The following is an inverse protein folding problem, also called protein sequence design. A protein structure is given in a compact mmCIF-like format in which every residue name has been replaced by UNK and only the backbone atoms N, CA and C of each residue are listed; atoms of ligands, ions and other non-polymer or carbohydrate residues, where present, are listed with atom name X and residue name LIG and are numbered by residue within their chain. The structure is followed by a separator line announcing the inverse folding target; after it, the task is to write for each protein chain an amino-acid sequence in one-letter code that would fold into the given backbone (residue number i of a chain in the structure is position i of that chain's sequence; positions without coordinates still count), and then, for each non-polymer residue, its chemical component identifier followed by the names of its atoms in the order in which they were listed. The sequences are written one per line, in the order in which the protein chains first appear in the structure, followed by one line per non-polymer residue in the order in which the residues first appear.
data_IF_386706277565
#
_entry.id   IF_386706277565
#
_cell.length_a   1.000
_cell.length_b   1.000
_cell.length_c   1.000
_cell.angle_alpha   90.00
_cell.angle_beta   90.00
_cell.angle_gamma   90.00
#
_symmetry.space_group_name_H-M   'P 1'
#
loop_
_entity.id
_entity.type
_entity.pdbx_description
1 polymer ?
#
# COMPACT_ATOMS: atom_id res chain seq x y z
N UNK A 1 -8.79 0.47 -31.01
CA UNK A 1 -7.81 0.60 -30.03
C UNK A 1 -8.55 -0.72 -28.77
N UNK A 2 -9.45 -1.47 -28.89
CA UNK A 2 -9.96 -2.62 -27.76
C UNK A 2 -8.83 -3.76 -27.78
N UNK A 3 -7.78 -4.46 -28.68
CA UNK A 3 -7.01 -5.09 -28.98
C UNK A 3 -5.58 -4.58 -28.72
N UNK A 4 -5.53 -3.00 -28.50
CA UNK A 4 -4.24 -2.98 -27.63
C UNK A 4 -4.28 -2.45 -26.49
N UNK A 5 -5.49 -2.17 -25.90
CA UNK A 5 -5.49 -1.83 -24.45
C UNK A 5 -5.39 -3.26 -23.70
N UNK A 6 -6.16 -4.46 -24.41
CA UNK A 6 -6.14 -5.50 -23.99
C UNK A 6 -4.76 -5.83 -23.47
N UNK A 7 -4.03 -5.83 -24.76
CA UNK A 7 -2.48 -6.54 -24.45
C UNK A 7 -1.41 -5.70 -23.59
N UNK A 8 -2.03 -4.42 -22.91
CA UNK A 8 -1.32 -3.34 -22.33
C UNK A 8 -2.11 -4.15 -20.93
N UNK A 9 -3.46 -4.55 -20.64
CA UNK A 9 -3.58 -4.66 -19.24
C UNK A 9 -3.18 -6.06 -18.88
N UNK A 10 -2.88 -7.01 -19.56
CA UNK A 10 -1.98 -8.40 -19.79
C UNK A 10 -0.71 -8.20 -19.25
N UNK A 11 -0.18 -7.31 -19.68
CA UNK A 11 1.45 -6.95 -19.53
C UNK A 11 1.84 -6.47 -18.37
N UNK A 12 1.09 -5.65 -17.84
CA UNK A 12 0.43 -4.72 -16.21
C UNK A 12 0.55 -6.03 -15.44
N UNK A 13 -0.91 -6.72 -15.78
CA UNK A 13 -0.71 -7.84 -14.82
C UNK A 13 -0.15 -9.01 -14.03
N UNK A 14 1.30 -9.11 -15.27
CA UNK A 14 1.98 -10.30 -15.61
C UNK A 14 3.43 -9.38 -14.97
N UNK A 15 3.60 -7.73 -14.74
CA UNK A 15 3.91 -7.35 -14.15
C UNK A 15 4.22 -7.65 -12.07
N UNK A 16 2.95 -7.63 -12.12
CA UNK A 16 2.15 -7.26 -10.88
C UNK A 16 2.38 -8.88 -10.46
N UNK A 17 2.25 -10.10 -11.42
CA UNK A 17 2.58 -11.29 -10.29
C UNK A 17 3.79 -11.36 -10.01
N UNK A 18 4.62 -11.11 -11.17
CA UNK A 18 6.09 -11.28 -11.05
C UNK A 18 6.97 -10.64 -9.93
N UNK A 19 6.60 -9.49 -9.60
CA UNK A 19 6.71 -8.37 -8.08
C UNK A 19 6.21 -9.38 -7.15
N UNK A 20 4.62 -10.11 -6.69
CA UNK A 20 4.34 -10.89 -5.82
C UNK A 20 4.85 -11.89 -5.61
N UNK A 21 5.33 -12.22 -6.61
CA UNK A 21 6.02 -14.38 -6.37
C UNK A 21 7.32 -13.29 -5.59
N UNK A 22 8.52 -12.53 -6.23
CA UNK A 22 9.17 -12.61 -5.41
C UNK A 22 8.87 -11.97 -3.74
N UNK A 23 8.20 -11.26 -3.45
CA UNK A 23 7.86 -10.37 -2.45
C UNK A 23 7.34 -11.40 -1.22
N UNK A 24 6.58 -12.66 -1.85
CA UNK A 24 6.18 -13.75 -1.22
C UNK A 24 7.21 -14.57 -0.89
N UNK A 25 8.23 -14.75 -2.01
CA UNK A 25 9.44 -15.64 -1.21
C UNK A 25 10.45 -14.66 -0.26
N UNK A 26 10.47 -13.29 -0.68
CA UNK A 26 11.09 -12.56 0.79
C UNK A 26 10.00 -12.45 1.65
N UNK A 27 8.47 -12.33 1.83
CA UNK A 27 8.20 -12.41 3.32
C UNK A 27 8.42 -13.82 3.85
N UNK A 28 7.87 -14.70 3.07
CA UNK A 28 8.33 -16.00 4.22
C UNK A 28 9.71 -16.61 4.25
N UNK A 29 10.84 -15.93 3.85
CA UNK A 29 12.14 -16.16 4.26
C UNK A 29 12.50 -14.80 5.47
N UNK A 30 11.59 -13.94 5.38
CA UNK A 30 12.59 -12.80 6.01
C UNK A 30 12.50 -12.58 7.81
N UNK A 31 13.32 -12.27 7.50
CA UNK A 31 14.44 -12.44 9.15
C UNK A 31 13.07 -10.79 10.25
N UNK A 32 11.94 -10.90 10.78
CA UNK A 32 11.47 -9.81 10.99
C UNK A 32 11.03 -9.90 12.63
N UNK A 33 12.03 -8.83 13.70
CA UNK A 33 11.73 -9.16 14.73
C UNK A 33 10.50 -8.25 15.21
N UNK A 34 9.96 -7.55 14.29
CA UNK A 34 8.16 -6.46 14.72
C UNK A 34 7.55 -6.84 13.36
N UNK A 35 6.73 -8.29 13.14
CA UNK A 35 6.06 -8.06 11.78
C UNK A 35 4.70 -7.48 12.36
N UNK A 36 4.22 -7.15 11.61
CA UNK A 36 2.79 -6.73 10.93
C UNK A 36 2.08 -7.92 11.18
N UNK A 37 0.96 -8.07 12.26
CA UNK A 37 0.36 -9.02 12.50
C UNK A 37 -0.82 -9.93 11.27
N UNK A 38 -0.33 -9.07 10.25
CA UNK A 38 -1.44 -9.71 8.94
C UNK A 38 -0.96 -10.67 8.50
N UNK A 39 -2.00 -11.36 7.48
CA UNK A 39 -1.55 -12.91 6.97
C UNK A 39 -0.93 -12.43 5.60
N UNK A 40 -0.23 -13.58 4.85
CA UNK A 40 0.30 -13.53 3.97
C UNK A 40 -0.97 -13.04 2.69
N UNK A 41 -2.16 -13.61 2.44
CA UNK A 41 -3.37 -13.30 1.98
C UNK A 41 -3.36 -11.60 2.24
N UNK A 42 -3.27 -10.95 3.49
CA UNK A 42 -3.52 -9.56 3.16
C UNK A 42 -2.66 -9.02 2.98
N UNK A 43 -1.56 -9.40 3.12
CA UNK A 43 -0.18 -8.50 2.23
C UNK A 43 -0.50 -8.74 0.62
N UNK A 44 -0.49 -10.33 0.21
CA UNK A 44 -0.89 -10.27 -1.17
C UNK A 44 -1.38 -8.73 -1.55
N UNK A 45 -3.31 -9.11 -0.98
CA UNK A 45 -4.29 -8.49 -1.44
C UNK A 45 -3.85 -6.53 -1.44
N UNK A 46 -3.07 -5.86 -0.42
CA UNK A 46 -3.19 -4.47 -0.07
C UNK A 46 -2.09 -4.72 -1.47
N UNK A 47 -0.73 -5.48 -1.65
CA UNK A 47 0.34 -5.34 -2.36
C UNK A 47 -0.01 -5.06 -4.15
N UNK A 48 -1.00 -6.38 -4.01
CA UNK A 48 -1.37 -5.72 -5.62
C UNK A 48 -2.05 -4.86 -5.52
N UNK A 49 -3.52 -4.00 -4.99
CA UNK A 49 -3.87 -3.44 -5.03
C UNK A 49 -3.03 -2.36 -5.03
N UNK A 50 -1.64 -1.96 -4.43
CA UNK A 50 -1.06 -0.71 -4.45
C UNK A 50 -0.64 -0.68 -5.88
N UNK A 51 0.12 -2.33 -6.70
CA UNK A 51 0.24 -1.77 -7.69
C UNK A 51 -0.39 -2.29 -8.96
N UNK A 52 -1.62 -2.21 -8.63
CA UNK A 52 -2.78 -1.74 -9.77
C UNK A 52 -2.89 -0.53 -9.88
N UNK A 53 -2.14 0.27 -8.70
CA UNK A 53 -2.58 2.18 -9.46
C UNK A 53 -1.17 2.63 -9.78
N UNK A 54 -0.05 1.80 -10.01
CA UNK A 54 1.05 2.54 -10.58
C UNK A 54 1.17 1.87 -12.38
N UNK A 55 2.01 2.63 -12.94
CA UNK A 55 2.29 2.66 -14.10
C UNK A 55 3.08 1.71 -14.78
N UNK A 56 3.11 0.93 -15.99
CA UNK A 56 3.58 0.18 -16.03
C UNK A 56 5.22 0.49 -15.97
N UNK A 57 5.46 1.37 -16.20
CA UNK A 57 7.34 1.58 -16.12
C UNK A 57 7.91 1.91 -14.90
N UNK A 58 6.68 2.53 -14.25
CA UNK A 58 6.95 2.44 -12.14
C UNK A 58 7.37 0.67 -11.88
N UNK A 59 6.15 -0.39 -12.21
CA UNK A 59 5.83 -1.54 -12.45
C UNK A 59 7.36 -2.15 -12.77
N UNK A 60 8.01 -2.29 -14.00
CA UNK A 60 8.98 -2.65 -14.59
C UNK A 60 10.00 -2.11 -13.87
N UNK A 61 10.33 -0.80 -13.40
CA UNK A 61 11.49 -0.63 -12.28
C UNK A 61 11.72 -0.99 -11.11
N UNK A 62 10.49 -1.36 -10.46
CA UNK A 62 10.49 -1.88 -9.31
C UNK A 62 10.92 -3.34 -9.09
N UNK A 63 10.25 -4.00 -10.78
CA UNK A 63 10.76 -5.65 -10.46
C UNK A 63 11.99 -5.38 -10.93
N UNK A 64 12.84 -4.56 -11.49
CA UNK A 64 14.23 -4.64 -11.71
C UNK A 64 14.98 -4.53 -10.67
N UNK A 65 14.89 -3.94 -9.33
CA UNK A 65 14.78 -3.26 -7.99
C UNK A 65 15.08 -4.96 -7.58
N UNK A 66 13.79 -5.86 -7.59
CA UNK A 66 13.71 -7.03 -6.49
C UNK A 66 14.64 -8.04 -7.56
N UNK A 67 14.87 -7.86 -8.45
CA UNK A 67 15.49 -8.98 -9.32
C UNK A 67 17.30 -8.95 -8.45
N UNK A 68 17.33 -6.97 -8.53
CA UNK A 68 19.02 -6.51 -7.86
C UNK A 68 19.26 -6.99 -6.57
N UNK A 69 18.26 -6.64 -5.85
CA UNK A 69 18.04 -7.29 -4.30
C UNK A 69 18.33 -9.01 -4.23
N UNK A 70 17.71 -9.08 -5.25
CA UNK A 70 17.63 -11.00 -5.11
C UNK A 70 18.78 -11.59 -5.37
N UNK A 71 19.68 -11.00 -6.55
CA UNK A 71 21.00 -11.10 -7.45
C UNK A 71 22.16 -10.85 -6.21
N UNK A 72 22.27 -9.79 -5.52
CA UNK A 72 22.68 -9.29 -4.12
C UNK A 72 22.52 -10.37 -2.81
N UNK A 73 21.43 -11.26 -2.70
CA UNK A 73 21.59 -11.99 -1.75
C UNK A 73 20.54 -11.21 -0.51
N UNK A 74 20.17 -10.06 -0.54
CA UNK A 74 19.47 -9.40 0.07
C UNK A 74 17.96 -9.86 -0.34
N UNK A 75 17.30 -9.71 1.34
CA UNK A 75 16.11 -9.79 1.47
C UNK A 75 15.14 -8.13 1.73
N UNK A 76 14.26 -7.62 0.92
CA UNK A 76 13.90 -6.56 0.50
C UNK A 76 12.84 -6.51 2.09
N UNK A 77 12.20 -7.13 2.28
CA UNK A 77 11.09 -7.08 3.19
C UNK A 77 12.18 -6.63 4.48
N UNK A 78 13.61 -7.90 4.83
CA UNK A 78 13.87 -8.24 6.06
C UNK A 78 14.50 -6.50 5.86
N UNK A 79 15.27 -5.62 4.82
CA UNK A 79 15.40 -4.26 5.03
C UNK A 79 14.31 -3.38 5.30
N UNK A 80 13.55 -3.57 4.97
CA UNK A 80 11.83 -2.72 5.13
C UNK A 80 12.06 -2.63 6.29
N UNK A 81 11.41 -3.63 7.19
CA UNK A 81 10.89 -3.92 8.45
C UNK A 81 12.35 -3.55 9.59
N UNK A 82 13.55 -4.04 9.11
CA UNK A 82 14.73 -3.19 10.15
C UNK A 82 14.62 -2.05 10.15
N UNK A 83 14.12 -1.24 8.45
CA UNK A 83 13.91 0.55 8.71
C UNK A 83 12.69 0.97 9.28
N UNK A 84 11.80 0.11 9.50
CA UNK A 84 10.29 0.44 10.50
C UNK A 84 10.79 0.66 11.28
N UNK A 85 11.72 -0.51 12.11
CA UNK A 85 11.68 -0.69 13.28
C UNK A 85 13.13 0.34 13.82
N UNK A 86 13.87 1.30 13.34
CA UNK A 86 14.55 1.93 13.76
C UNK A 86 16.11 1.37 13.95
N UNK A 87 16.09 0.20 13.33
CA UNK A 87 17.24 -0.72 13.48
C UNK A 87 18.19 -0.56 12.37
N UNK A 88 17.93 -0.15 11.75
CA UNK A 88 18.83 0.71 10.66
C UNK A 88 19.16 2.20 9.89
N UNK A 89 20.23 2.82 10.14
CA UNK A 89 19.82 4.16 9.49
C UNK A 89 19.18 4.13 7.92
N UNK A 90 18.53 5.69 7.76
CA UNK A 90 18.61 5.80 6.40
C UNK A 90 18.69 5.20 5.44
N UNK A 91 18.10 4.44 4.32
CA UNK A 91 18.46 3.74 3.15
C UNK A 91 18.69 4.32 2.00
N UNK A 92 17.57 5.77 1.93
CA UNK A 92 17.92 6.18 0.64
C UNK A 92 17.57 7.85 1.13
N UNK A 93 18.65 8.51 0.71
CA UNK A 93 18.15 10.35 0.82
C UNK A 93 17.25 10.68 -0.34
N UNK A 94 17.25 10.41 -1.46
CA UNK A 94 16.63 11.01 -2.48
C UNK A 94 15.04 11.74 -1.55
N UNK A 95 15.15 13.07 -2.53
CA UNK A 95 14.18 14.68 -2.17
C UNK A 95 13.07 13.59 -2.39
N UNK A 96 12.80 12.87 -3.49
CA UNK A 96 11.83 12.56 -4.24
C UNK A 96 10.88 12.00 -3.07
N UNK A 97 11.68 11.20 -2.23
CA UNK A 97 10.75 10.72 -0.69
C UNK A 97 10.00 11.30 -0.07
N UNK A 98 10.60 12.88 0.22
CA UNK A 98 10.16 13.44 0.92
C UNK A 98 8.58 14.25 0.48
N UNK A 99 8.84 14.53 -0.64
CA UNK A 99 7.71 15.41 -1.60
C UNK A 99 6.38 13.44 -2.05
N UNK A 100 6.76 12.30 -2.69
CA UNK A 100 5.68 11.84 -2.25
C UNK A 100 5.12 11.43 -1.08
N UNK A 101 5.83 11.43 -0.32
CA UNK A 101 5.53 11.17 1.77
C UNK A 101 4.45 12.18 2.00
N UNK A 102 4.87 13.71 1.54
CA UNK A 102 3.60 15.03 1.74
C UNK A 102 2.42 14.80 0.93
N UNK A 103 2.51 14.27 -0.51
CA UNK A 103 1.06 13.86 -0.57
C UNK A 103 0.63 12.90 -0.40
N UNK A 104 1.45 11.43 -0.66
CA UNK A 104 0.45 10.51 0.15
C UNK A 104 -0.39 10.70 1.46
N UNK A 105 0.74 11.15 2.57
CA UNK A 105 0.01 11.33 3.94
C UNK A 105 -1.00 12.70 3.75
N UNK A 106 -0.97 13.58 3.05
CA UNK A 106 -2.34 14.43 2.91
C UNK A 106 -3.35 13.43 2.69
N UNK A 107 -3.70 13.09 1.11
CA UNK A 107 -4.33 11.94 0.66
C UNK A 107 -4.84 11.36 1.73
N UNK A 108 -4.21 10.05 2.27
CA UNK A 108 -4.03 9.33 3.49
C UNK A 108 -5.54 9.84 4.75
N UNK A 109 -5.48 11.60 5.08
CA UNK A 109 -5.57 11.98 5.95
C UNK A 109 -7.49 12.28 5.15
N UNK A 110 -7.10 13.42 4.00
CA UNK A 110 -8.44 12.98 3.34
C UNK A 110 -9.48 12.19 3.34
N UNK A 111 -8.85 10.64 3.06
CA UNK A 111 -9.65 9.60 2.79
C UNK A 111 -10.20 8.92 4.42
N UNK A 112 -9.43 9.68 5.25
CA UNK A 112 -9.56 9.34 6.72
C UNK A 112 -11.28 9.93 6.74
N UNK A 113 -11.04 11.10 6.98
CA UNK A 113 -11.89 12.38 6.83
C UNK A 113 -12.85 12.36 6.42
N UNK A 114 -12.96 11.40 5.38
CA UNK A 114 -14.58 10.60 4.14
C UNK A 114 -15.08 10.02 5.18
N UNK A 115 -14.48 8.49 5.35
CA UNK A 115 -14.57 7.10 5.71
C UNK A 115 -13.99 7.03 7.22
N UNK A 116 -14.01 7.51 8.43
CA UNK A 116 -13.71 7.26 9.69
C UNK A 116 -14.08 6.42 10.04
N UNK A 117 -15.22 5.17 10.02
CA UNK A 117 -15.74 4.37 10.52
C UNK A 117 -14.54 2.64 10.06
N UNK A 118 -14.15 3.06 8.63
CA UNK A 118 -13.69 2.14 7.79
C UNK A 118 -12.10 2.45 7.76
N UNK A 119 -11.47 4.20 8.18
CA UNK A 119 -9.91 4.08 8.12
C UNK A 119 -9.62 4.56 9.54
N UNK A 120 -9.02 3.49 10.20
CA UNK A 120 -8.63 3.62 11.51
C UNK A 120 -7.48 4.91 11.50
N UNK A 121 -7.17 5.62 12.77
CA UNK A 121 -6.02 6.81 12.80
C UNK A 121 -4.63 5.89 13.00
N UNK A 122 -3.51 5.74 12.35
CA UNK A 122 -2.81 5.23 12.03
C UNK A 122 -1.70 5.71 11.42
N UNK A 123 -1.76 7.57 10.90
CA UNK A 123 -0.69 8.43 10.60
C UNK A 123 0.32 8.14 10.49
N UNK A 124 1.20 8.13 12.12
CA UNK A 124 2.16 7.91 12.32
C UNK A 124 3.10 6.26 11.99
N UNK A 125 1.86 5.49 11.93
CA UNK A 125 2.50 3.93 11.59
C UNK A 125 2.62 4.28 9.75
N UNK A 126 1.75 4.60 9.13
CA UNK A 126 1.79 5.04 8.27
C UNK A 126 2.64 5.31 7.76
N UNK A 127 3.30 7.11 8.08
CA UNK A 127 4.43 7.58 7.60
C UNK A 127 5.76 6.41 7.51
N UNK A 128 5.57 5.80 8.70
CA UNK A 128 6.88 5.16 8.95
C UNK A 128 7.18 4.29 7.93
N UNK A 129 6.04 3.12 7.91
CA UNK A 129 5.92 2.36 6.59
C UNK A 129 6.21 3.03 5.26
N UNK A 130 5.65 3.96 5.49
CA UNK A 130 5.69 4.88 3.31
C UNK A 130 6.95 4.83 3.10
N UNK A 131 7.84 5.52 4.04
CA UNK A 131 9.17 5.86 4.40
C UNK A 131 10.14 4.67 4.15
N UNK A 132 10.02 3.82 5.04
CA UNK A 132 10.84 2.06 5.01
C UNK A 132 10.45 1.78 3.30
N UNK A 133 8.93 1.94 2.70
CA UNK A 133 9.00 1.47 1.53
C UNK A 133 9.88 1.85 0.10
N UNK A 134 9.54 3.27 0.39
CA UNK A 134 9.96 4.35 -0.49
C UNK A 134 11.63 4.56 -0.48
N UNK A 135 12.13 4.31 0.61
CA UNK A 135 13.48 3.96 1.07
C UNK A 135 14.17 3.04 0.58
N UNK A 136 13.72 1.79 0.32
CA UNK A 136 14.16 0.60 -0.15
C UNK A 136 14.05 0.68 -2.28
N UNK A 137 13.76 1.51 -2.62
CA UNK A 137 13.79 1.58 -4.46
C UNK A 137 15.03 2.44 -5.16
N UNK A 138 15.18 2.15 -6.01
CA UNK A 138 16.16 2.66 -6.97
C UNK A 138 15.74 4.16 -7.21
N UNK A 139 16.38 5.06 -7.63
CA UNK A 139 16.03 6.32 -7.86
C UNK A 139 15.49 6.72 -9.38
N UNK A 140 15.53 5.72 -9.99
CA UNK A 140 14.68 5.30 -11.42
C UNK A 140 13.08 5.27 -10.70
N UNK A 141 12.83 3.73 -10.05
CA UNK A 141 11.74 3.70 -9.63
C UNK A 141 11.31 4.70 -8.78
N UNK A 142 11.70 5.23 -7.97
CA UNK A 142 11.30 6.75 -7.12
C UNK A 142 10.61 7.81 -7.94
N UNK A 143 11.51 7.97 -8.93
CA UNK A 143 11.26 9.43 -10.20
C UNK A 143 9.87 8.84 -10.93
N UNK A 144 9.54 7.48 -10.88
CA UNK A 144 8.57 7.32 -12.03
C UNK A 144 7.59 6.97 -10.62
N UNK A 145 7.50 6.31 -9.95
CA UNK A 145 6.50 6.78 -9.04
C UNK A 145 6.02 8.13 -8.58
N UNK A 146 6.95 9.04 -8.31
CA UNK A 146 6.70 10.33 -8.10
C UNK A 146 5.85 11.02 -9.45
N UNK A 147 6.22 10.26 -10.96
CA UNK A 147 5.60 10.92 -11.44
C UNK A 147 4.14 10.59 -11.65
N UNK A 148 4.20 8.74 -11.61
CA UNK A 148 2.57 8.53 -11.81
C UNK A 148 1.44 9.36 -10.15
N UNK A 149 2.52 10.04 -9.00
CA UNK A 149 1.90 10.11 -8.12
C UNK A 149 1.40 11.74 -8.24
N UNK A 150 2.43 12.30 -9.19
CA UNK A 150 1.95 14.22 -9.73
C UNK A 150 1.09 14.00 -10.38
N UNK A 151 0.89 12.55 -11.96
CA UNK A 151 0.22 12.83 -13.09
C UNK A 151 -1.12 12.72 -11.97
N UNK A 152 -1.73 11.86 -10.94
CA UNK A 152 -2.68 11.24 -10.43
C UNK A 152 -3.10 12.96 -9.57
N UNK A 153 -2.69 13.52 -8.95
CA UNK A 153 -2.97 14.80 -8.55
C UNK A 153 -3.07 16.18 -9.58
N UNK A 154 -2.37 16.09 -10.43
CA UNK A 154 -2.55 16.92 -11.64
C UNK A 154 -4.42 16.51 -12.08
N UNK A 155 -4.80 15.38 -12.24
CA UNK A 155 -5.88 14.59 -12.58
C UNK A 155 -6.73 14.90 -11.17
N UNK A 156 -6.65 14.96 -10.00
CA UNK A 156 -7.64 15.14 -9.16
C UNK A 156 -7.86 14.32 -8.42
N UNK A 157 -7.04 13.18 -9.05
CA UNK A 157 -7.51 11.77 -8.20
C UNK A 157 -6.55 11.69 -7.32
N UNK A 158 -6.87 10.87 -5.81
CA UNK A 158 -6.51 10.42 -5.01
C UNK A 158 -5.73 9.03 -4.72
N UNK A 159 -4.97 8.77 -4.89
CA UNK A 159 -4.06 7.15 -5.25
C UNK A 159 -4.76 6.46 -3.96
N UNK A 160 -4.59 7.08 -2.58
CA UNK A 160 -5.06 6.56 -1.25
C UNK A 160 -6.77 6.06 -1.37
N UNK A 161 -6.95 7.12 -2.33
CA UNK A 161 -8.90 6.65 -2.13
C UNK A 161 -9.27 5.22 -3.47
N UNK A 162 -8.55 5.42 -4.20
CA UNK A 162 -8.30 4.35 -5.47
C UNK A 162 -8.02 2.69 -5.13
N UNK A 163 -6.99 2.76 -3.98
CA UNK A 163 -6.26 1.43 -3.48
C UNK A 163 -7.53 0.92 -2.53
N UNK A 164 -8.08 2.18 -1.42
CA UNK A 164 -9.14 1.78 -0.52
C UNK A 164 -10.63 0.92 -1.30
N UNK A 165 -11.01 2.04 -2.22
CA UNK A 165 -12.05 1.34 -3.54
C UNK A 165 -12.10 0.48 -3.82
N UNK A 166 -11.01 -0.12 -4.24
CA UNK A 166 -10.29 -1.84 -4.76
C UNK A 166 -10.38 -2.73 -3.81
N UNK A 167 -10.06 -2.55 -2.58
CA UNK A 167 -9.33 -3.42 -1.56
C UNK A 167 -11.23 -3.70 -0.96
N UNK A 168 -12.09 -2.51 -0.81
CA UNK A 168 -13.42 -3.04 -0.18
C UNK A 168 -14.08 -3.44 -1.33
N UNK A 169 -13.93 -3.05 -2.46
CA UNK A 169 -14.58 -3.35 -3.85
C UNK A 169 -14.47 -5.14 -3.83
N UNK A 170 -13.14 -5.90 -3.17
CA UNK A 170 -12.78 -7.21 -2.89
C UNK A 170 -13.07 -7.77 -1.53
N UNK A 171 -13.87 -7.05 -1.17
CA UNK A 171 -14.55 -7.48 0.50
C UNK A 171 -15.89 -7.35 -0.23
N UNK A 172 -16.58 -7.12 -1.37
CA UNK A 172 -18.07 -7.34 -1.53
C UNK A 172 -18.85 -5.79 -1.36
N UNK A 173 -18.85 -4.93 -0.92
CA UNK A 173 -18.66 -3.61 -0.61
C UNK A 173 -18.63 -2.98 -2.51
N UNK A 174 -20.02 -2.37 -2.59
CA UNK A 174 -20.07 -1.54 -3.91
C UNK A 174 -19.86 -0.08 -3.57
N UNK A 175 -19.20 0.66 -2.66
CA UNK A 175 -18.41 1.95 -2.51
C UNK A 175 -17.36 1.72 -1.22
N UNK A 176 -17.30 2.72 -1.09
CA UNK A 176 -16.32 3.04 0.24
C UNK A 176 -17.33 3.78 1.16
N UNK A 177 -18.42 4.52 0.62
CA UNK A 177 -19.21 4.76 1.70
C UNK A 177 -20.26 3.65 2.24
N UNK A 178 -20.59 2.71 1.14
CA UNK A 178 -21.21 1.46 2.12
C UNK A 178 -20.84 1.13 3.05
N UNK A 179 -19.52 1.06 3.15
CA UNK A 179 -18.13 0.10 3.72
C UNK A 179 -18.37 1.06 5.00
N UNK A 180 -18.55 2.15 4.98
CA UNK A 180 -18.14 2.96 6.27
C UNK A 180 -19.90 3.25 7.20
N UNK A 181 -20.38 2.89 5.83
CA UNK A 181 -22.01 3.27 6.96
C UNK A 181 -22.39 1.50 7.16
N UNK A 182 -21.77 0.51 6.70
CA UNK A 182 -21.69 -0.94 7.56
C UNK A 182 -20.92 -0.74 8.50
N UNK A 183 -20.05 -0.19 8.88
CA UNK A 183 -18.93 -0.15 9.77
C UNK A 183 -19.36 0.75 11.26
N UNK A 184 -20.00 1.75 10.41
CA UNK A 184 -20.69 2.43 11.94
C UNK A 184 -21.85 1.71 12.54
N UNK A 185 -22.55 1.15 11.37
CA UNK A 185 -24.06 0.45 11.88
C UNK A 185 -23.22 -0.75 13.34
N UNK A 186 -22.37 -1.60 13.01
CA UNK A 186 -21.41 -2.45 13.63
C UNK A 186 -21.37 -2.41 14.91
N UNK A 187 -20.43 -0.90 14.82
CA UNK A 187 -19.82 -0.23 15.75
C UNK A 187 -20.80 0.28 16.88
N UNK A 188 -22.05 1.03 16.34
CA UNK A 188 -23.30 1.00 17.56
C UNK A 188 -24.26 0.27 17.67
N UNK A 189 -24.70 -0.81 17.25
CA UNK A 189 -25.06 -2.00 17.94
C UNK A 189 -24.02 -2.99 18.86
N UNK A 190 -22.89 -2.84 18.99
CA UNK A 190 -21.88 -3.20 19.28
C UNK A 190 -21.66 -2.60 20.99
N UNK A 191 -21.80 -1.10 20.79
CA UNK A 191 -21.95 -0.53 21.73
C UNK A 191 -22.84 -0.38 22.50
N UNK A 192 -24.27 -0.81 22.07
CA UNK A 192 -25.57 -0.62 22.39
C UNK A 192 -25.65 -2.64 23.25
N UNK A 193 -25.34 -3.14 22.76
CA UNK A 193 -24.94 -4.80 23.72
C UNK A 193 -23.86 -4.21 24.83
N UNK A 194 -22.99 -3.85 25.07
CA UNK A 194 -22.15 -3.54 26.02
C UNK A 194 -22.54 -2.62 27.35
N UNK A 195 -23.82 -1.58 26.68
CA UNK A 195 -24.25 -0.98 27.48
C UNK A 195 -25.77 -1.69 28.12
N UNK A 196 -25.95 -2.67 27.65
CA UNK A 196 -27.04 -3.48 28.13
C UNK A 196 -27.23 -4.54 29.24
N UNK A 197 -25.51 -4.70 29.22
CA UNK A 197 -25.07 -5.72 30.75
C UNK A 197 -24.62 -5.13 31.83
N UNK A 198 -25.06 -3.62 31.63
CA UNK A 198 -24.12 -3.08 32.88
C UNK A 198 -25.69 -2.20 33.89
N UNK A 199 -26.66 -2.95 33.71
CA UNK A 199 -27.86 -2.76 34.02
C UNK A 199 -29.04 -3.62 34.48
N UNK A 200 -28.26 -4.56 35.51
CA UNK A 200 -29.07 -5.41 35.81
C UNK A 200 -28.33 -6.04 37.19
#
# INVERSE_FOLDING_TARGET
MERRCAGLADYKDQFIKNILEIEIENWNNAKIENRDERSLDGFITVRGTMFKTWSIGALESYYEDLCNYKRDNINIMTLKYARVGNLIPRINDNPLIDEVVKIETKWQEEVRNKYPNVIRDNSEVFLQYLIAELESYSEETLRLCFYDVMEAKENNVNLAEERYKMLFGELGYSSLKEADEAAKERIVQTDNCAAGFQST
#
